data_IF_299190094394
#
_entry.id   IF_299190094394
#
_cell.length_a   1.000
_cell.length_b   1.000
_cell.length_c   1.000
_cell.angle_alpha   90.00
_cell.angle_beta   90.00
_cell.angle_gamma   90.00
#
_symmetry.space_group_name_H-M   'P 1'
#
loop_
_entity.id
_entity.type
_entity.pdbx_description
1 polymer ?
#
# COMPACT_ATOMS: atom_id res chain seq x y z
N UNK A 1 -25.09 7.32 -14.46
CA UNK A 1 -25.09 6.84 -13.19
C UNK A 1 -23.19 6.58 -13.44
N UNK A 2 -23.32 5.86 -14.40
CA UNK A 2 -21.78 5.29 -14.72
C UNK A 2 -20.91 5.98 -14.31
N UNK A 3 -21.26 7.71 -15.04
CA UNK A 3 -20.10 8.39 -14.27
C UNK A 3 -19.28 9.09 -12.71
N UNK A 4 -20.65 8.61 -12.04
CA UNK A 4 -20.87 8.60 -10.60
C UNK A 4 -19.30 7.11 -10.62
N UNK A 5 -19.81 6.09 -10.85
CA UNK A 5 -19.12 4.70 -10.68
C UNK A 5 -17.32 5.13 -11.28
N UNK A 6 -17.23 5.65 -12.08
CA UNK A 6 -15.88 5.65 -12.79
C UNK A 6 -15.07 6.58 -11.79
N UNK A 7 -15.68 7.98 -11.40
CA UNK A 7 -15.39 8.53 -10.37
C UNK A 7 -14.53 8.02 -8.58
N UNK A 8 -15.77 7.27 -8.32
CA UNK A 8 -15.40 6.70 -7.19
C UNK A 8 -14.60 5.84 -7.35
N UNK A 9 -14.55 4.83 -8.24
CA UNK A 9 -13.19 4.22 -8.27
C UNK A 9 -11.89 4.92 -8.90
N UNK A 10 -11.88 6.24 -9.73
CA UNK A 10 -10.60 7.29 -9.72
C UNK A 10 -10.00 7.16 -8.33
N UNK A 11 -11.41 7.59 -7.09
CA UNK A 11 -11.12 7.73 -5.69
C UNK A 11 -10.52 6.74 -5.06
N UNK A 12 -10.81 5.76 -5.18
CA UNK A 12 -10.48 4.10 -4.18
C UNK A 12 -9.05 4.24 -4.93
N UNK A 13 -8.91 3.85 -6.03
CA UNK A 13 -7.09 4.09 -6.52
C UNK A 13 -6.32 4.80 -6.60
N UNK A 14 -6.41 6.52 -6.57
CA UNK A 14 -5.57 7.38 -5.88
C UNK A 14 -5.47 7.01 -3.77
N UNK A 15 -6.29 6.74 -3.30
CA UNK A 15 -6.11 6.66 -2.24
C UNK A 15 -5.35 5.42 -1.79
N UNK A 16 -6.05 4.48 -2.64
CA UNK A 16 -4.99 2.69 -2.09
C UNK A 16 -3.80 3.04 -2.33
N UNK A 17 -3.15 3.53 -3.67
CA UNK A 17 -2.13 3.81 -4.53
C UNK A 17 -1.70 4.79 -3.26
N UNK A 18 -1.70 6.04 -2.48
CA UNK A 18 -1.22 6.70 -2.09
C UNK A 18 -0.84 6.31 -0.40
N UNK A 19 -1.56 5.08 -0.07
CA UNK A 19 -1.79 4.06 1.24
C UNK A 19 -0.71 3.78 0.66
N UNK A 20 -0.77 2.87 0.53
CA UNK A 20 0.34 1.72 -0.02
C UNK A 20 1.52 2.29 -0.52
N UNK A 21 1.70 2.79 -1.19
CA UNK A 21 3.34 3.78 -1.42
C UNK A 21 3.67 4.17 -0.34
N UNK A 22 2.64 5.16 0.54
CA UNK A 22 2.98 5.97 1.53
C UNK A 22 3.31 5.31 2.46
N UNK A 23 3.40 4.02 2.70
CA UNK A 23 3.05 2.95 3.68
C UNK A 23 4.98 2.40 3.29
N UNK A 24 4.95 2.10 2.26
CA UNK A 24 6.12 1.43 1.92
C UNK A 24 7.88 2.18 1.65
N UNK A 25 7.05 3.38 1.50
CA UNK A 25 8.01 4.51 1.61
C UNK A 25 8.42 4.68 3.38
N UNK A 26 7.51 4.86 4.02
CA UNK A 26 7.74 4.98 5.77
C UNK A 26 8.49 3.72 6.37
N UNK A 27 7.74 2.65 5.51
CA UNK A 27 8.52 1.17 5.84
C UNK A 27 10.12 1.09 5.18
N UNK A 28 10.42 1.72 4.12
CA UNK A 28 11.88 1.06 3.56
C UNK A 28 13.04 2.32 4.00
N UNK A 29 12.23 4.05 4.31
CA UNK A 29 13.06 5.23 4.65
C UNK A 29 13.31 5.45 5.88
N UNK A 30 12.05 5.12 7.20
CA UNK A 30 11.97 5.67 8.20
C UNK A 30 12.48 4.37 9.49
N UNK A 31 11.05 2.97 9.24
CA UNK A 31 11.51 1.90 9.67
C UNK A 31 12.60 1.12 9.46
N UNK A 32 13.11 1.01 8.44
CA UNK A 32 14.53 0.02 8.30
C UNK A 32 15.56 0.82 8.70
N UNK A 33 15.44 2.35 8.55
CA UNK A 33 16.90 3.12 9.08
C UNK A 33 17.00 3.12 10.38
N UNK A 34 16.07 3.13 10.96
CA UNK A 34 15.44 3.32 12.55
C UNK A 34 15.75 1.86 13.15
N UNK A 35 15.32 0.68 12.53
CA UNK A 35 16.08 -0.25 13.13
C UNK A 35 17.29 -0.46 12.88
N UNK A 36 18.11 -0.41 12.09
CA UNK A 36 19.58 -0.31 11.83
C UNK A 36 20.18 0.03 12.76
N UNK A 37 20.14 1.50 12.90
CA UNK A 37 20.60 2.04 14.06
C UNK A 37 20.75 1.57 15.29
N UNK A 38 19.20 0.77 15.68
CA UNK A 38 18.98 0.27 17.08
C UNK A 38 19.75 -1.52 17.47
N UNK A 39 20.14 -1.52 16.11
CA UNK A 39 20.83 -3.26 16.01
C UNK A 39 19.94 -4.57 16.20
N UNK A 40 20.05 -5.52 16.64
CA UNK A 40 19.23 -6.64 17.34
C UNK A 40 17.64 -6.22 17.55
N UNK A 41 17.78 -5.30 18.75
CA UNK A 41 17.00 -4.81 19.11
C UNK A 41 15.76 -4.41 18.00
N UNK A 42 16.12 -3.44 17.37
CA UNK A 42 15.30 -2.38 16.47
C UNK A 42 15.02 -3.38 14.99
N UNK A 43 15.67 -5.13 14.95
CA UNK A 43 15.13 -5.83 14.08
C UNK A 43 14.15 -6.83 14.86
N UNK A 44 14.34 -7.09 16.35
CA UNK A 44 13.37 -8.15 16.73
C UNK A 44 11.83 -7.25 16.22
N UNK A 45 11.99 -5.76 16.98
CA UNK A 45 10.24 -5.07 17.14
C UNK A 45 10.35 -4.90 15.70
N UNK A 46 10.91 -4.90 14.67
CA UNK A 46 10.63 -4.63 13.30
C UNK A 46 9.74 -6.03 12.93
N UNK A 47 10.41 -7.37 13.34
CA UNK A 47 9.75 -8.49 12.85
C UNK A 47 8.96 -9.06 13.62
N UNK A 48 8.57 -8.19 15.16
CA UNK A 48 7.33 -8.50 15.56
C UNK A 48 6.10 -7.14 15.16
N UNK A 49 6.88 -6.17 14.30
CA UNK A 49 5.27 -5.73 14.30
C UNK A 49 5.03 -6.02 12.89
N UNK A 50 6.07 -6.68 11.88
CA UNK A 50 5.53 -7.46 10.95
C UNK A 50 4.86 -8.26 10.63
N UNK A 51 4.69 -9.43 11.77
CA UNK A 51 3.94 -10.36 11.90
C UNK A 51 3.22 -9.98 13.06
N UNK A 52 3.10 -9.41 14.22
CA UNK A 52 2.41 -9.30 14.74
C UNK A 52 0.49 -8.10 14.18
N UNK A 53 1.38 -7.79 13.33
CA UNK A 53 0.45 -6.21 12.42
C UNK A 53 0.29 -7.05 11.52
N UNK A 54 -1.36 -7.23 10.80
CA UNK A 54 -2.17 -7.56 9.53
C UNK A 54 -1.05 -6.78 8.28
N UNK A 55 0.03 -6.24 8.65
CA UNK A 55 0.83 -5.39 7.22
C UNK A 55 1.43 -6.31 6.42
N UNK A 56 1.73 -7.86 6.33
CA UNK A 56 2.11 -9.13 5.57
C UNK A 56 0.99 -9.13 4.60
N UNK A 57 -0.30 -9.00 4.95
CA UNK A 57 -1.77 -9.50 4.60
C UNK A 57 -1.98 -8.39 3.77
N UNK A 58 -2.28 -7.27 3.98
CA UNK A 58 -2.44 -5.85 4.12
C UNK A 58 -1.77 -4.80 3.05
N UNK A 59 -0.21 -5.52 3.09
CA UNK A 59 0.50 -4.73 1.31
C UNK A 59 -0.24 -5.47 0.69
N UNK A 60 -0.05 -6.44 0.15
CA UNK A 60 0.19 -7.28 -1.00
C UNK A 60 -1.49 -7.06 -1.53
N UNK A 61 -2.49 -7.37 -0.32
CA UNK A 61 -3.92 -6.91 -0.98
C UNK A 61 -4.33 -5.92 -1.48
N UNK A 62 -4.02 -4.78 -0.79
CA UNK A 62 -3.66 -3.04 -1.38
C UNK A 62 -3.00 -2.98 -2.23
N UNK A 63 -2.07 -3.51 -2.89
CA UNK A 63 -1.19 -3.28 -4.19
C UNK A 63 -2.23 -3.88 -5.27
N UNK A 64 -2.49 -5.17 -4.81
CA UNK A 64 -3.55 -6.02 -6.00
C UNK A 64 -4.60 -5.08 -6.25
N UNK A 65 -5.30 -4.61 -5.20
CA UNK A 65 -6.66 -3.97 -5.08
C UNK A 65 -6.22 -2.59 -6.16
N UNK A 66 -4.94 -2.11 -5.63
CA UNK A 66 -5.13 -0.63 -6.67
C UNK A 66 -4.60 -0.82 -7.86
N UNK A 67 -3.59 -2.21 -8.37
CA UNK A 67 -3.21 -2.57 -10.04
C UNK A 67 -4.75 -3.21 -10.53
N UNK A 68 -5.13 -3.67 -9.96
CA UNK A 68 -6.99 -3.91 -10.82
C UNK A 68 -7.56 -3.26 -10.93
N UNK A 69 -7.82 -2.17 -10.06
CA UNK A 69 -8.89 -1.05 -10.12
C UNK A 69 -8.32 -0.11 -11.40
N UNK A 70 -6.80 0.22 -11.31
CA UNK A 70 -6.18 0.60 -12.05
C UNK A 70 -6.36 0.58 -13.39
N UNK A 71 -6.27 -0.87 -13.76
CA UNK A 71 -6.15 -1.52 -15.25
C UNK A 71 -7.86 -1.47 -15.84
N UNK A 72 -8.26 -1.89 -14.85
CA UNK A 72 -10.16 -1.03 -15.14
C UNK A 72 -10.25 0.00 -15.58
N UNK A 73 -9.79 0.89 -14.78
CA UNK A 73 -10.06 2.33 -15.09
C UNK A 73 -9.32 2.48 -16.60
N UNK A 74 -7.92 1.86 -16.89
CA UNK A 74 -7.34 2.01 -17.84
C UNK A 74 -8.23 1.37 -19.13
N UNK A 75 -8.82 0.20 -19.17
CA UNK A 75 -9.57 -0.41 -20.13
C UNK A 75 -10.63 0.63 -20.25
N UNK A 76 -11.50 0.92 -19.21
CA UNK A 76 -12.73 2.03 -19.30
C UNK A 76 -12.59 3.11 -20.35
N UNK A 77 -11.33 3.60 -20.23
CA UNK A 77 -10.57 5.54 -20.79
C UNK A 77 -10.24 4.85 -22.48
N UNK A 78 -9.68 3.20 -22.23
CA UNK A 78 -9.04 2.96 -23.97
C UNK A 78 -10.44 2.75 -24.73
N UNK A 79 -11.85 2.63 -24.51
CA UNK A 79 -12.74 1.86 -24.76
C UNK A 79 -13.81 3.35 -25.59
#
# INVERSE_FOLDING_TARGET
MEDLIIVVLRLLHIVMGALWFGVGVCAAWVLMPAAERMGDKGFAMLRTFYISTRFNMLMPIVSIGTTLVGVILWILRSS
#
